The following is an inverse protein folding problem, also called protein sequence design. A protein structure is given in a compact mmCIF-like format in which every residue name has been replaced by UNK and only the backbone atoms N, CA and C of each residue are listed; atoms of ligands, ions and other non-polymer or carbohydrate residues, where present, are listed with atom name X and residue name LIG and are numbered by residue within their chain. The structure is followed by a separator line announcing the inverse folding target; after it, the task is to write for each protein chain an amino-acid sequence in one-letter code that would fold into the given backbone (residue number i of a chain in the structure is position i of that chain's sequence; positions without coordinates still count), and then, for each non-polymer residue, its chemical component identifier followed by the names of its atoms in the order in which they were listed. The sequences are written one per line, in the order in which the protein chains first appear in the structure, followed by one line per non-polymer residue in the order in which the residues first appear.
data_IF_281221619163
#
_entry.id   IF_281221619163
#
_cell.length_a   1.000
_cell.length_b   1.000
_cell.length_c   1.000
_cell.angle_alpha   90.00
_cell.angle_beta   90.00
_cell.angle_gamma   90.00
#
_symmetry.space_group_name_H-M   'P 1'
#
loop_
_entity.id
_entity.type
_entity.pdbx_description
1 polymer ?
#
# COMPACT_ATOMS: atom_id res chain seq x y z
N UNK A 1 26.32 -2.39 -8.29
CA UNK A 1 25.14 -3.00 -7.63
C UNK A 1 25.23 -3.37 -6.10
N UNK A 2 24.45 -3.30 -5.29
CA UNK A 2 24.39 -3.76 -4.04
C UNK A 2 23.76 -5.35 -4.46
N UNK A 3 24.39 -6.26 -4.06
CA UNK A 3 24.42 -7.39 -3.88
C UNK A 3 23.54 -7.47 -2.68
N UNK A 4 22.08 -7.96 -2.38
CA UNK A 4 21.31 -7.81 -1.63
C UNK A 4 21.90 -9.50 -1.21
N UNK A 5 22.21 -9.28 0.37
CA UNK A 5 22.69 -10.35 1.00
C UNK A 5 21.09 -11.27 1.27
N UNK A 6 21.02 -12.06 0.58
CA UNK A 6 20.00 -13.26 1.06
C UNK A 6 20.09 -13.86 2.86
N UNK A 7 18.71 -13.24 3.18
CA UNK A 7 18.17 -13.35 4.71
C UNK A 7 17.55 -14.89 4.54
N UNK A 8 18.06 -15.70 5.63
CA UNK A 8 16.83 -17.23 5.89
C UNK A 8 15.96 -16.15 6.72
N UNK A 9 14.72 -16.44 6.64
CA UNK A 9 13.38 -15.62 7.36
C UNK A 9 13.23 -17.66 7.57
N UNK A 10 13.05 -18.14 8.85
CA UNK A 10 12.38 -18.78 9.61
C UNK A 10 10.63 -18.39 9.19
N UNK A 11 9.68 -19.85 9.21
CA UNK A 11 8.37 -19.47 9.15
C UNK A 11 7.68 -18.81 10.06
N UNK A 12 7.77 -18.94 11.91
CA UNK A 12 7.31 -18.67 12.50
C UNK A 12 7.29 -17.25 12.84
N UNK A 13 8.47 -16.77 12.38
CA UNK A 13 8.82 -14.81 12.21
C UNK A 13 8.09 -14.80 11.15
N UNK A 14 7.61 -15.45 9.93
CA UNK A 14 6.40 -14.96 8.59
C UNK A 14 5.45 -14.99 8.87
N UNK A 15 4.85 -15.96 9.92
CA UNK A 15 3.41 -16.63 9.76
C UNK A 15 3.15 -15.36 11.16
N UNK A 16 4.01 -14.90 11.89
CA UNK A 16 3.71 -14.29 12.99
C UNK A 16 3.36 -12.60 12.00
N UNK A 17 4.36 -12.08 10.99
CA UNK A 17 4.38 -10.81 10.80
C UNK A 17 2.99 -11.14 9.56
N UNK A 18 2.83 -11.97 9.20
CA UNK A 18 1.15 -12.28 8.41
C UNK A 18 0.59 -11.83 8.93
N UNK A 19 0.05 -12.62 9.64
CA UNK A 19 -1.04 -12.22 11.06
C UNK A 19 -1.19 -10.60 11.34
N UNK A 20 0.15 -9.91 12.48
CA UNK A 20 -0.27 -9.00 12.34
C UNK A 20 -0.36 -7.66 11.54
N UNK A 21 0.31 -8.19 10.03
CA UNK A 21 -0.65 -7.70 8.47
C UNK A 21 -2.08 -7.12 8.52
N UNK A 22 -1.84 -8.92 8.52
CA UNK A 22 -3.82 -9.19 8.53
C UNK A 22 -4.63 -8.34 9.23
N UNK A 23 -4.36 -8.25 10.47
CA UNK A 23 -4.88 -8.02 11.92
C UNK A 23 -5.16 -6.37 11.52
N UNK A 24 -3.91 -5.82 11.00
CA UNK A 24 -3.85 -4.16 11.03
C UNK A 24 -4.53 -3.80 9.37
N UNK A 25 -4.53 -4.41 8.84
CA UNK A 25 -5.20 -4.18 6.94
C UNK A 25 -6.44 -4.55 7.29
N UNK A 26 -6.59 -5.72 7.56
CA UNK A 26 -7.81 -6.71 7.46
C UNK A 26 -9.41 -5.68 7.21
N UNK A 27 -9.49 -5.32 8.69
CA UNK A 27 -10.91 -4.40 8.99
C UNK A 27 -11.30 -2.83 7.65
N UNK A 28 -10.14 -2.51 7.28
CA UNK A 28 -10.15 -1.29 6.31
C UNK A 28 -10.79 -2.07 5.16
N UNK A 29 -9.89 -3.20 4.57
CA UNK A 29 -10.16 -4.15 3.57
C UNK A 29 -11.91 -4.58 3.38
N UNK A 30 -12.15 -4.83 4.47
CA UNK A 30 -13.40 -5.73 4.88
C UNK A 30 -14.64 -4.76 4.49
N UNK A 31 -14.36 -3.86 5.27
CA UNK A 31 -15.57 -2.61 5.49
C UNK A 31 -15.35 -1.95 4.18
N UNK A 32 -14.51 -1.74 3.37
CA UNK A 32 -14.61 -1.62 1.95
C UNK A 32 -15.26 -2.37 0.98
N UNK A 33 -15.35 -3.86 1.19
CA UNK A 33 -16.29 -4.74 0.50
C UNK A 33 -17.45 -4.98 1.03
N UNK A 34 -17.86 -4.55 2.35
CA UNK A 34 -19.23 -4.55 3.03
C UNK A 34 -19.76 -3.12 2.83
N UNK A 35 -19.37 -2.35 2.83
CA UNK A 35 -19.67 -0.83 2.11
C UNK A 35 -20.19 -1.09 0.74
N UNK A 36 -19.68 -1.25 -0.18
CA UNK A 36 -20.26 -1.93 -1.89
C UNK A 36 -21.02 -2.47 -1.55
N UNK A 37 -20.86 -3.92 -1.01
CA UNK A 37 -22.10 -4.90 -1.26
C UNK A 37 -23.69 -4.32 -1.16
N UNK A 38 -23.96 -3.28 -0.30
CA UNK A 38 -24.79 -2.38 0.39
C UNK A 38 -25.29 -1.21 -0.40
N UNK A 39 -24.39 -0.47 -1.33
CA UNK A 39 -24.00 0.14 -2.30
C UNK A 39 -23.55 2.22 -1.43
N UNK A 40 -23.10 1.25 -0.44
CA UNK A 40 -22.01 2.60 0.52
C UNK A 40 -20.98 3.00 -0.02
N UNK A 41 -20.14 4.25 0.56
CA UNK A 41 -19.22 4.79 0.05
C UNK A 41 -18.53 5.30 1.22
N UNK A 42 -16.93 5.34 1.22
CA UNK A 42 -16.52 6.19 2.24
C UNK A 42 -15.43 7.23 1.27
N UNK A 43 -15.76 8.21 2.02
CA UNK A 43 -14.70 9.05 0.91
C UNK A 43 -13.27 9.51 0.97
N UNK A 44 -12.91 8.87 2.54
CA UNK A 44 -11.65 8.49 2.48
C UNK A 44 -10.94 7.30 2.10
N UNK A 45 -11.68 6.44 3.29
CA UNK A 45 -11.49 4.62 3.04
C UNK A 45 -11.14 3.82 1.82
N UNK A 46 -12.38 4.49 1.18
CA UNK A 46 -12.79 3.92 -0.60
C UNK A 46 -11.43 3.98 -1.32
N UNK A 47 -10.70 5.87 -1.08
CA UNK A 47 -9.82 6.46 -2.28
C UNK A 47 -8.61 5.63 -2.31
N UNK A 48 -8.14 4.31 -1.08
CA UNK A 48 -7.26 3.98 -1.20
C UNK A 48 -7.31 2.78 -2.50
N UNK A 49 -8.46 2.23 -2.75
CA UNK A 49 -9.07 0.82 -3.35
C UNK A 49 -9.60 1.51 -5.12
N UNK A 50 -10.04 2.83 -4.89
CA UNK A 50 -10.61 3.63 -5.86
C UNK A 50 -10.22 4.11 -6.92
N UNK A 51 -8.99 4.92 -6.17
CA UNK A 51 -7.61 5.99 -6.73
C UNK A 51 -6.59 5.37 -6.98
N UNK A 52 -6.16 4.04 -6.20
CA UNK A 52 -4.78 3.26 -6.31
C UNK A 52 -5.10 2.72 -6.95
N UNK A 53 -6.52 1.37 -7.23
CA UNK A 53 -6.69 0.45 -7.84
C UNK A 53 -6.05 -0.74 -7.19
N UNK A 54 -5.73 -0.38 -5.34
CA UNK A 54 -5.46 -1.40 -4.90
C UNK A 54 -6.27 -2.55 -4.51
N UNK A 55 -6.52 -4.00 -4.77
CA UNK A 55 -7.35 -4.78 -4.67
C UNK A 55 -7.24 -5.17 -3.09
N UNK A 56 -8.28 -5.04 -2.50
CA UNK A 56 -8.60 -5.60 -1.02
C UNK A 56 -7.88 -6.85 -0.78
N UNK A 57 -8.20 -7.96 -1.57
CA UNK A 57 -7.59 -9.30 -1.50
C UNK A 57 -5.93 -9.38 -0.97
N UNK A 58 -5.73 -8.79 -2.29
CA UNK A 58 -3.68 -9.03 -2.44
C UNK A 58 -3.31 -7.75 -0.96
N UNK A 59 -4.15 -6.53 -0.70
CA UNK A 59 -3.81 -6.53 0.51
C UNK A 59 -3.53 -6.60 1.76
N UNK A 60 -4.18 -7.91 1.82
CA UNK A 60 -4.37 -8.81 2.89
C UNK A 60 -3.34 -9.87 2.74
N UNK A 61 -2.43 -9.86 1.71
CA UNK A 61 -1.53 -10.80 1.54
C UNK A 61 -0.18 -10.11 1.78
N UNK A 62 0.85 -11.16 3.03
CA UNK A 62 1.92 -10.56 2.98
C UNK A 62 3.10 -11.45 2.21
N UNK A 63 4.09 -11.20 1.89
CA UNK A 63 4.91 -12.05 1.20
C UNK A 63 6.18 -11.60 1.63
N UNK A 64 7.27 -12.59 1.60
CA UNK A 64 8.64 -12.41 2.19
C UNK A 64 9.01 -11.24 1.11
N UNK A 65 10.23 -10.59 1.42
CA UNK A 65 10.78 -9.48 0.94
C UNK A 65 11.92 -10.15 -0.24
N UNK A 66 12.12 -9.22 -0.95
CA UNK A 66 13.11 -9.30 -1.77
C UNK A 66 14.56 -10.04 -1.47
N UNK A 67 14.82 -9.82 -0.15
CA UNK A 67 16.10 -10.10 0.09
C UNK A 67 16.31 -11.81 1.00
N UNK A 68 14.46 -11.70 1.81
CA UNK A 68 14.37 -12.87 2.23
C UNK A 68 14.00 -14.46 1.66
N UNK A 69 14.61 -15.33 2.27
CA UNK A 69 14.46 -16.50 1.88
C UNK A 69 13.73 -16.99 2.86
N UNK A 70 11.89 -17.63 2.52
CA UNK A 70 11.39 -18.00 3.72
C UNK A 70 11.89 -19.39 3.76
N UNK A 71 11.92 -19.99 4.93
CA UNK A 71 12.21 -21.33 5.31
C UNK A 71 10.70 -21.72 5.07
N UNK A 72 10.54 -22.81 4.73
CA UNK A 72 9.03 -23.65 4.60
C UNK A 72 9.08 -24.76 4.46
N UNK A 73 7.70 -25.39 5.34
CA UNK A 73 7.02 -26.57 5.63
C UNK A 73 6.35 -26.53 4.51
N UNK A 74 5.79 -28.23 4.66
CA UNK A 74 4.56 -28.40 3.47
C UNK A 74 3.23 -27.89 3.94
N UNK A 75 2.97 -27.46 4.98
CA UNK A 75 1.80 -27.15 5.98
C UNK A 75 1.53 -25.61 5.60
N UNK A 76 2.50 -24.75 5.46
CA UNK A 76 2.46 -23.50 4.96
C UNK A 76 2.07 -23.09 3.60
N UNK A 77 2.07 -23.87 2.90
CA UNK A 77 2.17 -23.82 1.47
C UNK A 77 0.41 -23.79 1.41
N UNK A 78 -0.49 -24.74 2.11
CA UNK A 78 -1.75 -25.43 1.83
C UNK A 78 -2.46 -23.97 2.65
N UNK A 79 -2.02 -23.38 4.00
CA UNK A 79 -2.55 -21.99 4.63
C UNK A 79 -2.25 -21.21 3.99
N UNK A 80 -1.40 -20.84 2.86
CA UNK A 80 -1.44 -19.80 2.51
C UNK A 80 -1.11 -19.56 0.79
N UNK A 81 -1.73 -20.50 0.11
CA UNK A 81 -1.44 -20.72 -1.62
C UNK A 81 -1.44 -19.51 -2.05
N UNK A 82 -0.89 -18.18 -2.08
CA UNK A 82 -0.92 -17.02 -2.82
C UNK A 82 1.02 -17.38 -3.14
N UNK A 83 1.70 -17.99 -2.38
CA UNK A 83 2.86 -18.28 -1.51
C UNK A 83 3.00 -18.91 -2.40
N UNK A 84 2.77 -19.01 -3.76
CA UNK A 84 3.45 -20.38 -4.82
C UNK A 84 3.60 -19.84 -6.77
N UNK A 85 3.83 -20.61 -7.23
CA UNK A 85 3.72 -19.77 -8.83
C UNK A 85 4.50 -19.00 -9.05
N UNK A 86 3.70 -17.92 -10.44
CA UNK A 86 4.72 -17.30 -10.98
C UNK A 86 5.55 -16.48 -10.24
N UNK A 87 5.09 -15.69 -9.10
CA UNK A 87 5.94 -15.05 -8.81
C UNK A 87 6.93 -15.22 -7.52
N UNK A 88 7.25 -16.44 -6.82
CA UNK A 88 8.34 -17.31 -6.30
C UNK A 88 8.89 -18.35 -6.83
N UNK A 89 10.44 -18.24 -6.32
CA UNK A 89 10.82 -19.92 -6.90
C UNK A 89 10.78 -20.73 -5.82
N UNK A 90 10.41 -21.68 -5.78
CA UNK A 90 10.08 -23.22 -4.84
C UNK A 90 11.32 -23.76 -4.84
N UNK A 91 11.62 -23.78 -3.04
CA UNK A 91 13.06 -24.63 -2.89
C UNK A 91 12.56 -26.27 -2.41
N UNK A 92 13.22 -27.21 -1.71
CA UNK A 92 12.57 -28.40 -1.32
C UNK A 92 12.19 -28.15 0.19
N UNK A 93 12.86 -27.38 0.80
CA UNK A 93 12.33 -26.36 2.20
C UNK A 93 12.53 -25.02 2.09
N UNK A 94 12.20 -24.13 1.10
CA UNK A 94 12.27 -22.99 1.14
C UNK A 94 11.88 -21.96 -0.19
N UNK A 95 11.48 -20.48 0.13
CA UNK A 95 10.58 -19.80 -1.20
C UNK A 95 11.25 -18.64 -0.63
N UNK A 96 11.49 -18.22 -2.03
CA UNK A 96 11.97 -16.63 -2.36
C UNK A 96 10.99 -16.10 -3.68
N UNK A 97 11.15 -14.65 -2.93
CA UNK A 97 10.10 -13.89 -4.08
C UNK A 97 11.49 -14.31 -5.54
N UNK A 98 10.62 -14.35 -6.88
CA UNK A 98 11.12 -14.57 -8.18
C UNK A 98 12.04 -13.33 -8.72
N UNK A 99 13.20 -12.77 -8.75
CA UNK A 99 13.62 -11.51 -8.85
C UNK A 99 13.88 -11.53 -10.28
N UNK A 100 14.09 -12.58 -10.86
CA UNK A 100 13.75 -12.37 -12.21
C UNK A 100 12.74 -11.62 -13.46
N UNK A 101 11.66 -12.02 -12.95
CA UNK A 101 10.40 -11.42 -13.38
C UNK A 101 10.10 -9.68 -12.73
N UNK A 102 10.84 -8.83 -12.56
CA UNK A 102 11.34 -7.70 -11.91
C UNK A 102 11.55 -7.42 -13.10
N UNK A 103 11.20 -6.55 -13.92
CA UNK A 103 11.36 -5.85 -15.42
C UNK A 103 12.56 -4.84 -15.30
N UNK A 104 13.70 -4.65 -15.83
CA UNK A 104 14.62 -3.86 -15.15
C UNK A 104 14.00 -2.12 -15.90
N UNK A 105 13.18 -2.17 -16.37
CA UNK A 105 12.17 -0.26 -15.88
C UNK A 105 11.59 -0.89 -14.69
N UNK A 106 10.62 -1.59 -14.03
CA UNK A 106 10.72 -1.45 -12.77
C UNK A 106 11.51 -1.12 -11.87
N UNK A 107 13.16 -1.85 -11.70
CA UNK A 107 14.24 -1.51 -10.86
C UNK A 107 14.46 0.12 -11.38
N UNK A 108 14.22 0.19 -12.39
CA UNK A 108 15.10 2.02 -12.80
C UNK A 108 13.40 2.70 -11.81
N UNK A 109 12.54 2.21 -12.04
CA UNK A 109 11.72 3.56 -11.28
C UNK A 109 11.34 3.25 -9.77
N UNK A 110 11.87 2.25 -9.55
CA UNK A 110 12.18 1.75 -7.75
C UNK A 110 13.56 2.48 -7.33
N UNK A 111 14.45 2.52 -8.19
CA UNK A 111 15.45 3.44 -7.76
C UNK A 111 15.05 4.99 -7.83
N UNK A 112 14.40 5.51 -8.57
CA UNK A 112 14.28 7.02 -8.62
C UNK A 112 13.78 7.24 -7.79
N UNK A 113 12.39 6.45 -7.54
CA UNK A 113 10.92 7.23 -6.22
C UNK A 113 12.27 6.30 -4.53
N UNK A 114 13.11 6.07 -4.28
CA UNK A 114 14.04 5.77 -3.51
C UNK A 114 14.88 7.01 -3.39
N UNK A 115 15.38 7.19 -4.46
CA UNK A 115 16.33 8.71 -4.86
C UNK A 115 15.25 9.66 -4.84
N UNK A 116 13.89 9.76 -4.62
CA UNK A 116 13.28 11.04 -4.89
C UNK A 116 13.17 11.07 -2.85
N UNK A 117 12.77 10.31 -2.85
CA UNK A 117 12.10 10.06 -1.46
C UNK A 117 13.29 10.41 -0.44
N UNK A 118 14.79 10.28 -0.64
CA UNK A 118 15.45 10.11 0.34
C UNK A 118 15.97 11.49 0.16
N UNK A 119 16.04 12.30 -1.35
CA UNK A 119 15.97 14.07 -1.26
C UNK A 119 15.52 14.57 -0.94
N UNK A 120 14.32 13.84 -0.71
CA UNK A 120 13.03 14.82 -0.15
C UNK A 120 13.22 14.87 1.56
N UNK A 121 13.21 13.77 2.38
CA UNK A 121 13.69 13.80 3.79
C UNK A 121 14.83 14.39 4.32
N UNK A 122 15.53 14.50 3.58
CA UNK A 122 16.90 15.14 3.97
C UNK A 122 17.19 16.77 3.64
N UNK A 123 15.77 17.23 3.13
CA UNK A 123 15.20 18.82 2.91
C UNK A 123 14.70 19.77 3.95
N UNK A 124 15.15 20.47 4.25
CA UNK A 124 14.25 21.11 5.38
C UNK A 124 12.77 21.52 4.82
N UNK A 125 11.44 21.24 5.02
CA UNK A 125 10.44 21.17 5.26
C UNK A 125 10.21 22.33 5.35
N UNK A 126 9.14 23.47 4.06
CA UNK A 126 8.49 24.82 3.97
C UNK A 126 7.22 24.60 4.19
N UNK A 127 6.88 24.89 5.28
CA UNK A 127 5.30 25.53 4.99
C UNK A 127 4.72 26.39 4.94
N UNK A 128 5.57 27.18 3.95
CA UNK A 128 4.97 29.00 3.65
C UNK A 128 3.40 28.93 3.29
N UNK A 129 2.77 27.48 2.79
CA UNK A 129 1.57 27.83 1.88
C UNK A 129 0.22 28.19 2.48
N UNK A 130 0.30 28.52 4.39
CA UNK A 130 -0.38 28.99 5.27
C UNK A 130 -2.08 28.79 4.77
N UNK A 131 -2.40 27.71 4.06
CA UNK A 131 -3.87 27.29 3.55
C UNK A 131 -3.79 27.80 2.51
N UNK A 132 -3.52 28.46 2.19
CA UNK A 132 -3.73 29.61 0.64
C UNK A 132 -4.10 28.40 -0.24
N UNK A 133 -3.21 27.46 -0.10
CA UNK A 133 -3.77 26.33 -1.78
C UNK A 133 -4.97 25.76 -1.24
N UNK A 134 -5.97 25.06 -0.16
CA UNK A 134 -7.25 24.92 -0.25
C UNK A 134 -8.09 26.03 -0.14
N UNK A 135 -8.03 27.44 -0.09
CA UNK A 135 -8.44 28.68 -0.19
C UNK A 135 -8.86 28.97 -1.66
N UNK A 136 -7.62 28.52 -2.42
CA UNK A 136 -7.76 28.84 -3.91
C UNK A 136 -8.18 27.67 -4.47
N UNK A 137 -8.27 26.60 -4.19
CA UNK A 137 -8.95 24.84 -4.72
C UNK A 137 -10.86 25.64 -4.30
N UNK A 138 -11.21 26.34 -3.63
CA UNK A 138 -12.56 26.86 -3.54
C UNK A 138 -12.95 28.18 -3.73
N UNK A 139 -12.13 29.17 -4.11
CA UNK A 139 -12.38 30.52 -4.56
C UNK A 139 -13.10 31.15 -5.89
N UNK A 140 -14.55 31.49 -5.09
CA UNK A 140 -15.32 32.25 -6.41
C UNK A 140 -16.24 30.40 -6.77
N UNK A 141 -16.10 29.76 -6.07
CA UNK A 141 -16.85 28.73 -6.49
C UNK A 141 -17.98 28.52 -5.54
N UNK A 142 -19.56 28.90 -6.32
CA UNK A 142 -20.80 28.21 -5.65
C UNK A 142 -20.45 26.92 -4.77
N UNK A 143 -21.66 26.51 -4.03
CA UNK A 143 -21.63 25.79 -3.10
C UNK A 143 -21.96 24.08 -4.11
N UNK A 144 -22.73 24.37 -5.23
CA UNK A 144 -23.08 24.02 -6.21
C UNK A 144 -21.83 23.51 -7.24
N UNK A 145 -20.79 24.08 -7.16
CA UNK A 145 -19.69 24.04 -8.16
C UNK A 145 -18.25 23.39 -7.40
N UNK A 146 -18.47 22.97 -6.28
CA UNK A 146 -17.95 22.03 -5.02
C UNK A 146 -17.77 20.61 -6.16
N UNK A 147 -16.72 20.27 -6.10
CA UNK A 147 -16.69 18.82 -6.47
C UNK A 147 -17.21 17.92 -5.43
N UNK A 148 -17.09 17.92 -4.10
CA UNK A 148 -17.51 16.88 -3.25
C UNK A 148 -18.49 17.54 -2.54
N UNK A 149 -19.70 17.87 -2.88
CA UNK A 149 -20.80 18.31 -2.43
C UNK A 149 -21.67 17.53 -1.14
N UNK A 150 -20.86 16.31 -1.00
CA UNK A 150 -21.74 15.14 0.26
C UNK A 150 -21.09 15.63 1.12
N UNK A 151 -20.11 15.93 1.43
CA UNK A 151 -18.86 16.51 2.51
C UNK A 151 -18.88 18.13 2.90
N UNK A 152 -18.76 18.35 4.30
CA UNK A 152 -19.17 19.53 4.90
C UNK A 152 -17.30 19.99 4.97
N UNK A 153 -16.97 20.74 4.45
CA UNK A 153 -15.83 22.15 5.10
C UNK A 153 -15.28 22.16 6.14
N UNK A 154 -13.83 21.86 6.61
CA UNK A 154 -13.42 21.89 7.63
C UNK A 154 -13.63 23.70 8.49
N UNK A 155 -13.65 24.48 7.61
CA UNK A 155 -14.40 25.67 8.00
C UNK A 155 -15.81 26.02 7.39
N UNK A 156 -16.14 26.84 7.69
CA UNK A 156 -17.52 27.31 6.66
C UNK A 156 -16.80 28.53 6.03
N UNK A 157 -17.30 29.35 4.88
CA UNK A 157 -17.03 30.35 4.30
C UNK A 157 -17.20 31.44 4.91
N UNK A 158 -17.56 32.10 5.78
CA UNK A 158 -18.12 32.83 7.36
C UNK A 158 -16.89 32.88 8.05
N UNK A 159 -16.26 31.83 8.16
CA UNK A 159 -14.86 32.37 9.41
C UNK A 159 -13.39 32.04 8.63
N UNK A 160 -13.87 32.73 7.47
CA UNK A 160 -12.86 32.84 6.45
C UNK A 160 -12.33 34.32 6.06
#
# INVERSE_FOLDING_TARGET
MTTLKTIVLPEEIWTARAKIHHALVGPMCDAFISRRAIGLTHPVHDFLFTYYNCSPQKLKQWIPSLDERLETSQDIAEEYPYLSGYWFYSHANSLSVNKDRILEKTRQQATFVADLCSNILQRTPRYHCFGMHEWAMVYKLSPEDIRHKGHRLRLKPEDL
#
